data_IF_362781932136
#
_entry.id   IF_362781932136
#
_cell.length_a   1.000
_cell.length_b   1.000
_cell.length_c   1.000
_cell.angle_alpha   90.00
_cell.angle_beta   90.00
_cell.angle_gamma   90.00
#
_symmetry.space_group_name_H-M   'P 1'
#
loop_
_entity.id
_entity.type
_entity.pdbx_description
1 polymer ?
#
# COMPACT_ATOMS: atom_id res chain seq x y z
N UNK A 1 15.90 7.09 -14.52
CA UNK A 1 16.55 8.02 -13.95
C UNK A 1 17.98 7.29 -13.11
N UNK A 2 18.83 8.27 -13.16
CA UNK A 2 20.18 7.42 -12.48
C UNK A 2 20.05 7.24 -10.88
N UNK A 3 19.16 8.45 -10.44
CA UNK A 3 18.93 8.05 -8.90
C UNK A 3 17.82 7.09 -8.72
N UNK A 4 16.95 6.74 -9.60
CA UNK A 4 16.98 5.07 -9.03
C UNK A 4 16.74 3.74 -9.77
N UNK A 5 18.00 3.59 -9.95
CA UNK A 5 18.26 2.51 -10.70
C UNK A 5 17.18 0.90 -10.14
N UNK A 6 17.35 0.24 -11.22
CA UNK A 6 16.29 -0.90 -11.06
C UNK A 6 17.25 -1.81 -9.85
N UNK A 7 16.09 -2.05 -8.94
CA UNK A 7 16.66 -2.58 -7.93
C UNK A 7 15.46 -4.06 -7.14
N UNK A 8 15.24 -4.82 -6.49
CA UNK A 8 14.96 -5.50 -5.46
C UNK A 8 13.96 -4.54 -4.82
N UNK A 9 12.73 -4.24 -4.47
CA UNK A 9 11.84 -4.27 -3.56
C UNK A 9 12.67 -3.35 -2.17
N UNK A 10 13.42 -4.37 -1.58
CA UNK A 10 13.94 -4.31 -0.34
C UNK A 10 15.01 -3.60 -0.43
N UNK A 11 15.61 -3.35 -1.70
CA UNK A 11 16.93 -2.66 -1.04
C UNK A 11 16.25 -0.95 -1.83
N UNK A 12 15.33 -0.28 -2.18
CA UNK A 12 14.87 0.65 -2.92
C UNK A 12 15.01 1.66 -1.90
N UNK A 13 14.81 1.47 -0.51
CA UNK A 13 15.01 3.18 0.05
C UNK A 13 16.53 3.34 0.58
N UNK A 14 17.34 1.80 0.33
CA UNK A 14 18.93 2.35 0.77
C UNK A 14 19.48 3.23 -0.98
N UNK A 15 18.93 2.34 -1.76
CA UNK A 15 19.30 2.57 -2.91
C UNK A 15 19.42 4.14 -4.06
N UNK A 16 17.78 4.12 -3.72
CA UNK A 16 17.04 5.55 -4.15
C UNK A 16 17.53 6.74 -3.87
N UNK A 17 18.03 7.33 -4.13
CA UNK A 17 18.53 9.06 -3.76
C UNK A 17 18.00 9.84 -4.41
N UNK A 18 17.86 11.26 -3.81
CA UNK A 18 17.48 12.23 -4.35
C UNK A 18 18.73 13.22 -4.70
N UNK A 19 18.32 14.36 -5.79
CA UNK A 19 19.53 15.41 -6.00
C UNK A 19 20.04 16.10 -5.34
N UNK A 20 19.54 16.46 -4.01
CA UNK A 20 19.70 17.24 -2.43
C UNK A 20 20.62 16.00 -1.60
N UNK A 21 21.54 16.68 -1.17
CA UNK A 21 22.20 16.09 -0.19
C UNK A 21 21.51 16.66 1.33
N UNK A 22 21.50 16.06 2.38
CA UNK A 22 21.19 16.23 3.56
C UNK A 22 22.60 16.49 4.44
N UNK A 23 22.37 17.46 5.44
CA UNK A 23 23.30 17.39 6.53
C UNK A 23 23.48 16.16 7.11
N UNK A 24 25.37 15.65 7.47
CA UNK A 24 24.99 14.99 8.07
C UNK A 24 24.53 14.80 9.82
N UNK A 25 24.03 13.45 10.00
CA UNK A 25 23.28 13.62 11.06
C UNK A 25 24.62 13.10 12.60
N UNK A 26 25.81 12.55 11.84
CA UNK A 26 26.60 12.06 12.72
C UNK A 26 28.23 12.82 12.43
N UNK A 27 28.97 13.08 13.06
CA UNK A 27 30.31 13.20 13.07
C UNK A 27 30.77 12.78 11.62
N UNK A 28 32.00 13.15 10.98
CA UNK A 28 32.40 13.11 10.20
C UNK A 28 33.57 12.48 10.31
N UNK A 29 33.50 11.29 10.85
CA UNK A 29 34.04 10.16 11.10
C UNK A 29 34.52 8.54 10.43
N UNK A 30 35.00 8.07 10.03
CA UNK A 30 34.46 7.02 8.91
C UNK A 30 34.29 5.52 9.84
N UNK A 31 34.54 5.08 10.91
CA UNK A 31 33.42 4.10 11.90
C UNK A 31 32.44 4.44 12.30
N UNK A 32 32.03 5.89 12.46
CA UNK A 32 30.93 6.03 13.30
C UNK A 32 29.81 6.56 11.82
N UNK A 33 30.16 6.69 10.68
CA UNK A 33 29.21 6.99 9.21
C UNK A 33 28.89 5.72 8.84
N UNK A 34 29.75 4.69 9.17
CA UNK A 34 29.96 2.76 8.83
C UNK A 34 28.85 2.19 10.02
N UNK A 35 29.07 2.59 11.00
CA UNK A 35 28.06 2.03 12.19
C UNK A 35 26.70 2.68 12.33
N UNK A 36 26.56 3.88 11.81
CA UNK A 36 25.15 4.54 11.43
C UNK A 36 24.53 3.94 9.96
N UNK A 37 25.22 3.63 8.45
CA UNK A 37 24.64 3.27 7.71
C UNK A 37 24.30 2.00 8.01
N UNK A 38 25.26 0.55 8.92
CA UNK A 38 25.02 -0.33 9.53
C UNK A 38 23.50 -0.44 10.04
N UNK A 39 23.57 0.40 11.02
CA UNK A 39 22.06 0.69 11.93
C UNK A 39 21.00 0.97 11.28
N UNK A 40 20.93 1.98 10.29
CA UNK A 40 20.08 2.26 9.49
C UNK A 40 19.72 0.83 8.79
N UNK A 41 20.22 0.17 7.95
CA UNK A 41 20.09 -0.95 7.20
C UNK A 41 19.05 -1.90 7.93
N UNK A 42 19.56 -2.29 9.60
CA UNK A 42 19.21 -2.93 10.44
C UNK A 42 17.84 -2.49 10.89
N UNK A 43 17.48 -1.30 10.45
CA UNK A 43 16.25 -0.62 11.49
C UNK A 43 14.76 -1.30 10.79
N UNK A 44 14.94 -1.78 9.48
CA UNK A 44 13.47 -2.51 9.18
C UNK A 44 13.59 -3.62 8.71
N UNK A 45 12.15 -4.36 9.30
CA UNK A 45 12.23 -5.82 9.88
C UNK A 45 11.21 -6.22 8.61
N UNK A 46 10.37 -5.23 7.48
CA UNK A 46 10.13 -5.83 6.16
C UNK A 46 10.32 -4.81 5.15
N UNK A 47 11.50 -4.47 4.58
CA UNK A 47 12.23 -3.17 3.63
C UNK A 47 11.63 -3.80 2.27
N UNK A 48 10.96 -4.95 2.09
CA UNK A 48 10.31 -5.25 0.81
C UNK A 48 8.63 -4.30 0.52
N UNK A 49 8.18 -5.10 1.77
CA UNK A 49 6.83 -3.81 1.74
C UNK A 49 7.29 -2.21 1.79
N UNK A 50 7.68 -1.51 2.47
CA UNK A 50 8.72 -0.43 2.52
C UNK A 50 9.24 0.19 0.60
N UNK A 51 9.53 -0.35 0.17
CA UNK A 51 9.92 -0.23 -0.96
C UNK A 51 9.22 -0.49 -2.08
N UNK A 52 8.28 -1.06 -1.59
CA UNK A 52 7.10 -1.56 -2.69
C UNK A 52 5.77 0.25 -2.36
N UNK A 53 5.65 0.66 -1.26
CA UNK A 53 5.20 1.86 -0.98
C UNK A 53 5.94 3.27 -1.23
N UNK A 54 7.46 2.51 -1.61
CA UNK A 54 8.48 3.79 -1.94
C UNK A 54 8.00 4.31 -3.15
N UNK A 55 8.11 2.79 -3.94
CA UNK A 55 8.32 2.73 -5.83
C UNK A 55 6.37 3.37 -5.97
N UNK A 56 5.63 3.46 -5.45
CA UNK A 56 3.88 4.06 -5.40
C UNK A 56 4.25 5.21 -5.45
N UNK A 57 4.49 6.22 -4.58
CA UNK A 57 5.37 7.72 -4.06
C UNK A 57 5.88 7.87 -5.55
N UNK A 58 6.74 7.26 -5.94
CA UNK A 58 7.56 7.81 -7.65
C UNK A 58 7.13 7.34 -8.91
N UNK A 59 5.60 6.11 -8.62
CA UNK A 59 4.61 6.75 -9.82
C UNK A 59 3.87 7.89 -10.21
N UNK A 60 3.41 8.13 -8.43
CA UNK A 60 2.67 9.40 -8.39
C UNK A 60 3.68 10.77 -9.42
N UNK A 61 4.55 11.02 -8.36
CA UNK A 61 5.72 12.04 -9.09
C UNK A 61 6.09 11.66 -10.16
N UNK A 62 6.30 10.96 -10.85
CA UNK A 62 6.13 10.63 -12.85
C UNK A 62 4.67 10.76 -13.41
N UNK A 63 3.83 10.26 -12.94
CA UNK A 63 2.33 10.79 -13.50
C UNK A 63 2.72 12.27 -13.31
N UNK A 64 2.60 13.16 -12.73
CA UNK A 64 2.45 13.98 -12.30
C UNK A 64 3.62 15.16 -12.53
N UNK A 65 4.63 14.72 -13.04
CA UNK A 65 6.11 15.16 -13.47
C UNK A 65 6.57 16.26 -12.46
N UNK A 66 6.18 15.51 -11.37
CA UNK A 66 7.11 15.83 -10.18
C UNK A 66 8.33 16.22 -10.63
N UNK A 67 10.01 17.05 -10.53
CA UNK A 67 10.92 17.10 -10.37
C UNK A 67 12.06 16.61 -9.09
N UNK A 68 12.95 15.54 -9.31
CA UNK A 68 13.25 14.72 -8.97
C UNK A 68 14.03 15.30 -7.68
N UNK A 69 14.34 17.14 -7.40
CA UNK A 69 14.95 17.45 -6.64
C UNK A 69 13.36 17.87 -5.41
N UNK A 70 12.40 18.11 -5.98
CA UNK A 70 11.43 18.01 -4.72
C UNK A 70 10.64 16.71 -4.47
N UNK A 71 11.19 15.89 -4.23
CA UNK A 71 10.70 14.51 -4.42
C UNK A 71 11.78 13.79 -2.69
N UNK A 72 12.68 14.71 -2.79
CA UNK A 72 13.72 14.47 -1.25
C UNK A 72 14.48 15.72 -1.02
N UNK A 73 13.71 16.37 -0.01
CA UNK A 73 12.66 16.02 0.98
C UNK A 73 11.34 16.48 0.20
N UNK A 74 10.59 15.61 0.52
CA UNK A 74 9.40 15.64 0.32
C UNK A 74 8.67 16.21 1.22
N UNK A 75 7.75 17.55 0.49
CA UNK A 75 7.01 18.99 1.10
C UNK A 75 5.70 17.98 1.15
N UNK A 76 5.04 18.57 2.90
CA UNK A 76 3.64 18.54 3.47
C UNK A 76 3.02 18.69 2.07
N UNK A 77 2.58 19.64 0.71
CA UNK A 77 1.60 19.26 -0.30
C UNK A 77 1.52 18.19 -0.94
N UNK A 78 3.00 18.02 -0.90
CA UNK A 78 3.62 16.88 -2.11
C UNK A 78 2.80 15.50 -1.46
N UNK A 79 3.29 15.09 -0.32
CA UNK A 79 2.89 14.36 0.19
C UNK A 79 1.45 13.95 0.76
N UNK A 80 0.44 15.38 1.08
CA UNK A 80 -0.77 14.84 1.09
C UNK A 80 -1.13 14.82 -0.53
N UNK A 81 -0.85 15.41 -1.37
CA UNK A 81 -1.21 15.16 -2.49
C UNK A 81 -1.00 13.65 -3.02
N UNK A 82 -0.18 12.80 -2.84
CA UNK A 82 -0.14 11.45 -3.40
C UNK A 82 -1.62 11.11 -2.15
N UNK A 83 -1.38 11.00 -0.98
CA UNK A 83 -2.40 10.46 0.11
C UNK A 83 -3.75 10.60 -0.58
N UNK A 84 -4.34 11.95 -1.34
CA UNK A 84 -5.48 12.14 -1.78
C UNK A 84 -5.53 11.61 -3.36
N UNK A 85 -4.39 11.50 -4.26
CA UNK A 85 -4.53 10.57 -5.04
C UNK A 85 -4.50 9.36 -5.03
N UNK A 86 -3.77 8.62 -4.71
CA UNK A 86 -3.82 7.19 -4.05
C UNK A 86 -5.15 6.55 -3.54
N UNK A 87 -5.77 7.42 -2.67
CA UNK A 87 -7.41 6.95 -1.93
C UNK A 87 -8.30 7.29 -3.26
N UNK A 88 -8.10 8.27 -4.18
CA UNK A 88 -9.24 8.74 -5.05
C UNK A 88 -9.75 7.70 -6.21
N UNK A 89 -10.91 7.38 -6.32
CA UNK A 89 -11.42 6.69 -7.13
C UNK A 89 -12.26 7.22 -8.04
N UNK A 90 -12.02 7.39 -8.93
CA UNK A 90 -12.13 8.27 -10.81
C UNK A 90 -13.43 7.91 -10.77
N UNK A 91 -14.29 8.83 -10.85
CA UNK A 91 -15.65 8.57 -11.09
C UNK A 91 -15.33 9.18 -13.20
N UNK A 92 -15.78 8.07 -13.44
CA UNK A 92 -15.64 8.27 -15.72
C UNK A 92 -16.19 9.02 -15.97
N UNK A 93 -17.37 9.21 -15.18
CA UNK A 93 -18.11 10.86 -15.35
C UNK A 93 -18.24 11.80 -14.82
N UNK A 94 -16.91 12.49 -13.64
CA UNK A 94 -16.45 13.62 -13.59
C UNK A 94 -15.23 13.84 -14.74
N UNK A 95 -15.72 15.19 -15.50
CA UNK A 95 -15.27 15.67 -16.53
C UNK A 95 -13.58 16.21 -15.79
N UNK A 96 -13.03 16.59 -15.02
CA UNK A 96 -12.28 16.67 -14.32
C UNK A 96 -11.52 15.47 -13.68
N UNK A 97 -11.62 14.40 -14.53
CA UNK A 97 -11.17 13.36 -13.87
C UNK A 97 -10.98 12.24 -15.49
N UNK A 98 -11.31 13.29 -16.85
CA UNK A 98 -11.35 12.71 -18.16
C UNK A 98 -9.85 12.91 -18.50
N UNK A 99 -9.09 13.24 -17.91
CA UNK A 99 -7.30 13.48 -18.81
C UNK A 99 -6.95 12.50 -18.87
N UNK A 100 -7.62 11.20 -18.42
CA UNK A 100 -6.73 9.76 -18.64
C UNK A 100 -5.75 9.34 -17.71
N UNK A 101 -5.80 10.40 -16.22
CA UNK A 101 -4.59 10.04 -15.69
C UNK A 101 -4.95 8.88 -15.42
N UNK A 102 -3.91 7.84 -14.67
CA UNK A 102 -4.45 6.31 -14.22
C UNK A 102 -4.21 6.52 -12.51
N UNK A 103 -5.54 6.40 -12.30
CA UNK A 103 -5.48 6.21 -10.49
C UNK A 103 -5.73 4.46 -10.10
N UNK A 104 -5.09 4.07 -8.95
CA UNK A 104 -5.23 2.91 -8.78
C UNK A 104 -5.59 3.09 -7.11
N UNK A 105 -6.71 3.20 -6.90
CA UNK A 105 -7.29 3.20 -5.66
C UNK A 105 -6.79 2.25 -4.44
N UNK A 106 -6.64 2.56 -3.60
CA UNK A 106 -6.18 2.34 -2.41
C UNK A 106 -6.57 2.33 -1.42
N UNK A 107 -6.51 1.15 -0.11
CA UNK A 107 -7.21 1.53 1.15
C UNK A 107 -6.42 3.00 1.62
N UNK A 108 -7.31 3.55 2.67
CA UNK A 108 -6.27 4.54 3.63
C UNK A 108 -5.17 3.68 4.04
N UNK A 109 -5.40 2.85 5.06
CA UNK A 109 -5.07 1.94 5.76
C UNK A 109 -3.63 1.50 5.02
N UNK A 110 -3.73 1.41 3.42
CA UNK A 110 -2.59 1.27 2.89
C UNK A 110 -1.53 2.08 2.46
N UNK A 111 -2.37 3.56 2.02
CA UNK A 111 -1.87 4.89 1.69
C UNK A 111 -1.27 4.94 3.47
N UNK A 112 -1.49 4.88 4.48
CA UNK A 112 -0.41 5.42 5.70
C UNK A 112 1.01 4.48 5.73
N UNK A 113 0.78 3.39 4.76
CA UNK A 113 2.00 2.33 5.05
C UNK A 113 3.11 2.88 4.14
N UNK A 114 2.28 3.27 3.07
CA UNK A 114 3.22 3.84 2.05
C UNK A 114 4.15 5.51 2.34
N UNK A 115 3.14 6.25 3.37
CA UNK A 115 3.46 7.36 3.96
C UNK A 115 4.69 6.66 4.82
N UNK A 116 4.32 5.71 5.88
CA UNK A 116 5.59 4.94 6.34
C UNK A 116 6.53 5.30 5.79
N UNK A 117 6.71 4.45 4.34
CA UNK A 117 7.63 3.82 3.54
C UNK A 117 8.14 5.33 3.20
N UNK A 118 7.71 6.36 2.85
CA UNK A 118 8.18 7.78 2.51
C UNK A 118 9.04 8.25 3.61
N UNK A 119 8.69 8.12 4.86
CA UNK A 119 9.15 8.86 6.50
C UNK A 119 10.71 7.51 6.15
N UNK A 120 10.07 5.94 6.21
CA UNK A 120 11.81 5.52 6.14
C UNK A 120 12.29 5.60 5.42
N UNK A 121 12.40 6.15 3.94
CA UNK A 121 13.19 6.62 3.28
C UNK A 121 14.37 8.24 3.14
N UNK A 122 13.15 8.74 3.81
CA UNK A 122 13.73 10.34 4.47
C UNK A 122 14.75 10.32 6.04
N UNK A 123 14.40 8.79 6.54
CA UNK A 123 15.68 9.04 7.70
C UNK A 123 16.17 7.95 7.01
N UNK A 124 16.36 7.00 6.19
CA UNK A 124 17.75 6.15 5.64
C UNK A 124 18.64 7.15 4.88
N UNK A 125 17.85 8.38 4.17
CA UNK A 125 18.82 8.77 3.62
C UNK A 125 19.68 10.02 3.79
N UNK A 126 19.40 10.13 5.55
CA UNK A 126 19.56 11.34 6.87
C UNK A 126 18.52 12.83 6.97
N UNK A 127 17.63 12.58 6.22
CA UNK A 127 16.95 13.89 6.15
C UNK A 127 15.97 13.26 7.34
N UNK A 128 15.45 14.67 8.27
CA UNK A 128 14.72 14.61 9.23
C UNK A 128 13.02 13.56 8.68
N UNK A 129 12.15 13.60 9.59
CA UNK A 129 10.81 13.62 9.48
C UNK A 129 9.76 14.27 8.39
N UNK A 130 9.63 14.22 7.42
CA UNK A 130 8.68 15.12 6.37
C UNK A 130 7.71 15.62 6.55
N UNK A 131 6.94 14.58 7.59
CA UNK A 131 5.71 15.47 8.38
C UNK A 131 5.89 15.26 9.66
N UNK A 132 5.15 16.80 10.07
CA UNK A 132 4.97 16.57 11.74
C UNK A 132 3.82 16.21 12.41
N UNK A 133 3.45 16.21 13.28
CA UNK A 133 2.19 15.92 14.12
C UNK A 133 0.97 16.66 13.60
N UNK A 134 1.29 18.04 13.44
CA UNK A 134 -0.44 18.57 12.70
C UNK A 134 -0.27 18.43 11.31
N UNK A 135 0.30 18.12 10.34
CA UNK A 135 -0.01 17.75 8.93
C UNK A 135 -0.50 16.55 8.98
N UNK A 136 -0.30 15.19 10.01
CA UNK A 136 -0.91 14.19 9.78
C UNK A 136 -2.53 14.52 10.22
N UNK A 137 -2.89 15.59 11.57
CA UNK A 137 -4.18 15.87 11.35
C UNK A 137 -5.05 16.71 10.42
N UNK A 138 -4.01 17.55 9.69
CA UNK A 138 -4.61 18.20 8.33
C UNK A 138 -4.99 17.53 6.94
N UNK A 139 -3.71 16.46 7.36
CA UNK A 139 -4.13 14.88 5.90
C UNK A 139 -5.34 14.16 6.03
N UNK A 140 -5.23 13.49 7.83
CA UNK A 140 -6.65 13.15 8.10
C UNK A 140 -8.10 13.91 8.03
N UNK A 141 -7.90 15.03 7.74
CA UNK A 141 -9.42 15.69 7.55
C UNK A 141 -9.65 15.32 6.05
N UNK A 142 -8.56 15.57 4.98
CA UNK A 142 -9.37 14.82 4.01
C UNK A 142 -9.32 13.67 3.47
N UNK A 143 -8.56 12.86 4.51
CA UNK A 143 -8.75 11.38 3.91
C UNK A 143 -10.09 10.80 4.82
N UNK A 144 -10.28 11.58 5.80
CA UNK A 144 -11.95 11.06 6.47
C UNK A 144 -13.09 11.61 5.43
N UNK A 145 -12.67 12.34 4.45
CA UNK A 145 -13.43 13.03 3.35
C UNK A 145 -14.03 11.93 2.35
N UNK A 146 -12.66 12.04 1.96
CA UNK A 146 -12.65 10.78 0.89
C UNK A 146 -13.31 9.11 1.50
N UNK A 147 -12.91 9.19 2.30
CA UNK A 147 -13.49 7.78 3.18
C UNK A 147 -15.37 7.99 2.81
N UNK A 148 -14.94 8.83 3.32
CA UNK A 148 -16.97 8.86 3.57
C UNK A 148 -17.61 9.12 1.98
N UNK A 149 -16.85 9.93 1.12
CA UNK A 149 -17.77 9.69 -0.91
C UNK A 149 -17.29 7.99 -0.99
N UNK A 150 -16.33 7.54 -0.96
CA UNK A 150 -16.45 6.01 -1.39
C UNK A 150 -17.20 4.99 -0.46
N UNK A 151 -17.16 5.52 0.74
CA UNK A 151 -18.08 4.30 1.34
C UNK A 151 -19.44 4.68 1.25
N UNK A 152 -20.15 5.54 0.38
CA UNK A 152 -21.20 5.84 -0.50
C UNK A 152 -21.10 4.95 -1.88
N UNK A 153 -19.86 5.14 -2.32
CA UNK A 153 -20.09 4.12 -3.59
C UNK A 153 -19.64 2.91 -3.36
N UNK A 154 -18.84 2.55 -2.31
CA UNK A 154 -18.90 0.90 -2.31
C UNK A 154 -19.37 0.34 -1.80
N UNK A 155 -20.46 0.50 -0.85
CA UNK A 155 -21.64 -0.42 -0.54
C UNK A 155 -22.09 -1.53 -1.35
N UNK A 156 -20.66 -2.46 -1.50
CA UNK A 156 -21.40 -3.60 -2.16
C UNK A 156 -22.78 -4.10 -0.91
N UNK A 157 -24.12 -4.80 -1.85
CA UNK A 157 -25.04 -5.36 -1.30
C UNK A 157 -24.39 -6.64 -0.13
N UNK A 158 -24.65 -6.76 0.97
CA UNK A 158 -24.64 -7.85 1.45
C UNK A 158 -24.57 -9.47 0.73
N UNK A 159 -23.42 -10.03 0.92
CA UNK A 159 -23.30 -11.00 -0.09
C UNK A 159 -24.48 -11.89 0.83
N UNK A 160 -25.38 -12.84 -0.45
CA UNK A 160 -26.48 -13.50 0.37
C UNK A 160 -25.84 -14.56 0.91
N UNK A 161 -26.56 -15.30 2.41
CA UNK A 161 -26.21 -16.21 3.05
C UNK A 161 -25.66 -17.42 2.06
N UNK A 162 -24.85 -18.34 1.97
CA UNK A 162 -25.24 -19.40 1.38
C UNK A 162 -26.65 -20.17 2.01
N UNK A 163 -27.06 -20.60 1.29
CA UNK A 163 -28.35 -21.80 1.52
C UNK A 163 -28.14 -23.21 1.21
N UNK A 164 -28.94 -24.01 1.98
CA UNK A 164 -29.25 -25.47 2.03
C UNK A 164 -29.74 -25.57 0.01
N UNK A 165 -30.33 -24.26 -0.19
CA UNK A 165 -30.52 -25.13 -1.75
C UNK A 165 -29.13 -24.93 -2.74
N UNK A 166 -28.39 -24.09 -2.11
CA UNK A 166 -27.08 -24.12 -2.61
C UNK A 166 -26.27 -25.41 -2.80
N UNK A 167 -26.10 -25.43 -1.74
CA UNK A 167 -25.11 -27.14 -1.10
C UNK A 167 -26.15 -28.60 -1.85
N UNK A 168 -27.45 -28.14 -2.25
CA UNK A 168 -28.03 -29.26 -3.11
C UNK A 168 -27.46 -29.00 -4.19
N UNK A 169 -27.64 -27.88 -4.49
CA UNK A 169 -27.09 -27.79 -6.18
C UNK A 169 -25.47 -27.90 -6.39
N UNK A 170 -24.87 -27.63 -5.61
CA UNK A 170 -23.33 -28.29 -5.53
C UNK A 170 -23.05 -29.74 -5.36
N UNK A 171 -24.39 -30.61 -4.74
CA UNK A 171 -23.83 -32.12 -4.49
C UNK A 171 -24.25 -33.02 -6.05
N UNK A 172 -25.71 -31.99 -6.50
CA UNK A 172 -25.96 -33.01 -7.86
C UNK A 172 -24.91 -32.83 -8.87
N UNK A 173 -24.02 -31.29 -8.95
CA UNK A 173 -23.22 -31.75 -9.96
C UNK A 173 -21.79 -32.28 -9.68
N UNK A 174 -21.65 -32.54 -8.27
CA UNK A 174 -20.39 -33.46 -7.92
C UNK A 174 -20.47 -34.86 -7.96
N UNK A 175 -19.83 -35.89 -8.26
CA UNK A 175 -19.47 -37.65 -8.14
C UNK A 175 -19.16 -38.35 -7.01
N UNK A 176 -19.38 -38.19 -6.29
CA UNK A 176 -19.04 -38.72 -5.00
C UNK A 176 -18.46 -39.97 -4.92
N UNK A 177 -18.53 -40.63 -6.19
CA UNK A 177 -17.81 -42.18 -6.61
C UNK A 177 -15.80 -41.92 -6.81
N UNK A 178 -15.92 -40.26 -7.00
CA UNK A 178 -14.52 -39.89 -7.18
C UNK A 178 -14.15 -39.19 -5.95
N UNK A 179 -12.85 -39.54 -5.34
CA UNK A 179 -12.58 -38.77 -4.42
C UNK A 179 -12.10 -37.38 -3.97
N UNK A 180 -11.57 -36.47 -4.96
CA UNK A 180 -11.95 -35.47 -5.03
C UNK A 180 -13.37 -34.38 -4.95
N UNK A 181 -14.23 -34.92 -5.54
CA UNK A 181 -15.17 -34.36 -5.51
C UNK A 181 -16.00 -34.48 -4.17
N UNK A 182 -15.50 -35.63 -3.63
CA UNK A 182 -16.13 -36.21 -2.47
C UNK A 182 -15.82 -35.51 -1.10
N UNK A 183 -14.77 -35.00 -1.15
CA UNK A 183 -13.87 -34.20 -0.22
C UNK A 183 -14.35 -32.61 -0.76
N UNK A 184 -14.77 -31.74 -2.01
CA UNK A 184 -15.13 -31.07 -2.12
C UNK A 184 -16.27 -30.65 -1.33
N UNK A 185 -17.42 -32.01 -1.18
CA UNK A 185 -18.39 -32.09 -0.58
C UNK A 185 -18.65 -32.49 0.48
N UNK A 186 -17.91 -32.83 1.76
CA UNK A 186 -17.34 -32.94 2.88
C UNK A 186 -16.78 -31.42 3.36
N UNK A 187 -16.05 -30.75 2.52
CA UNK A 187 -15.35 -29.47 2.96
C UNK A 187 -17.03 -28.63 2.69
N UNK A 188 -17.68 -28.43 1.80
CA UNK A 188 -18.60 -27.48 2.06
C UNK A 188 -19.48 -27.72 3.15
N UNK A 189 -19.69 -29.02 3.50
CA UNK A 189 -20.57 -29.43 4.35
C UNK A 189 -20.41 -29.18 5.98
N UNK A 190 -19.25 -29.02 5.91
CA UNK A 190 -18.18 -28.76 7.06
C UNK A 190 -17.99 -27.24 7.44
N UNK A 191 -17.89 -26.51 6.29
CA UNK A 191 -18.23 -25.10 6.09
C UNK A 191 -19.77 -24.72 6.02
N UNK A 192 -20.31 -25.51 6.10
CA UNK A 192 -21.69 -24.68 6.01
C UNK A 192 -21.95 -24.98 7.55
N UNK A 193 -22.29 -26.26 7.80
CA UNK A 193 -22.36 -26.46 9.28
C UNK A 193 -22.08 -25.70 10.43
N UNK A 194 -20.67 -26.31 10.01
CA UNK A 194 -19.76 -25.81 11.57
C UNK A 194 -19.66 -23.90 11.31
N UNK A 195 -20.14 -23.31 10.62
CA UNK A 195 -19.83 -21.99 10.35
C UNK A 195 -18.22 -21.43 9.97
N UNK A 196 -17.87 -22.44 9.37
CA UNK A 196 -15.87 -22.27 9.41
C UNK A 196 -15.80 -21.37 8.45
N UNK A 197 -14.60 -20.88 8.22
CA UNK A 197 -13.89 -20.02 6.70
C UNK A 197 -13.50 -20.99 6.08
N UNK A 198 -13.58 -20.55 4.75
CA UNK A 198 -13.05 -21.35 3.90
C UNK A 198 -11.71 -21.92 4.21
N UNK A 199 -10.60 -20.91 4.89
CA UNK A 199 -9.01 -21.41 5.16
C UNK A 199 -9.38 -21.93 6.35
N UNK A 200 -10.23 -22.62 6.99
CA UNK A 200 -10.61 -23.84 8.07
C UNK A 200 -10.98 -24.97 7.45
N UNK A 201 -11.23 -25.23 6.60
CA UNK A 201 -11.33 -26.78 5.65
C UNK A 201 -10.73 -27.12 5.03
N UNK A 202 -9.94 -26.31 3.97
CA UNK A 202 -8.90 -26.45 3.12
C UNK A 202 -7.72 -26.87 3.37
N UNK A 203 -7.40 -26.90 4.86
CA UNK A 203 -6.07 -27.29 5.22
C UNK A 203 -5.48 -28.71 5.61
#
# INVERSE_FOLDING_TARGET
SPLRPNCPADQRIFIWRGPNTPSSPVLNIPIITHLATLASQASLDDSGSYGSGLRKFHIFCDIFSIPDSDRLPASFPLLNSFAIWAVTDPDIHDPAMADGTPFETISIATVRKYLAAVRAWHLAQGWPPPLSEQDHVRMDWSLRGLAKIQGMKRKRPPRPPATIAMLQSLKSNLRLSDPFDACIWAMSCCAFFGLMRFGEVSV
#
